data_IF_344072859315
#
_entry.id   IF_344072859315
#
_cell.length_a   1.000
_cell.length_b   1.000
_cell.length_c   1.000
_cell.angle_alpha   90.00
_cell.angle_beta   90.00
_cell.angle_gamma   90.00
#
_symmetry.space_group_name_H-M   'P 1'
#
loop_
_entity.id
_entity.type
_entity.pdbx_description
1 polymer ?
#
# COMPACT_ATOMS: atom_id res chain seq x y z
N UNK A 1 1.65 7.46 10.45
CA UNK A 1 1.71 7.23 9.01
C UNK A 1 3.33 7.16 9.02
N UNK A 2 3.57 6.48 8.12
CA UNK A 2 4.67 6.41 7.13
C UNK A 2 5.93 7.13 6.65
N UNK A 3 7.04 7.25 7.15
CA UNK A 3 7.96 8.75 5.83
C UNK A 3 7.61 8.53 4.40
N UNK A 4 7.72 9.44 3.67
CA UNK A 4 7.40 9.74 2.45
C UNK A 4 8.55 8.63 1.50
N UNK A 5 9.72 8.52 1.78
CA UNK A 5 10.62 7.63 1.23
C UNK A 5 9.52 6.30 1.40
N UNK A 6 9.74 5.61 2.70
CA UNK A 6 8.77 4.42 2.74
C UNK A 6 7.43 3.81 1.85
N UNK A 7 6.59 5.05 2.05
CA UNK A 7 5.10 5.21 1.03
C UNK A 7 5.90 5.06 -0.49
N UNK A 8 6.59 6.17 -0.67
CA UNK A 8 7.50 5.79 -2.18
C UNK A 8 7.67 4.14 -3.09
N UNK A 9 8.78 3.54 -1.98
CA UNK A 9 8.70 1.95 -1.59
C UNK A 9 7.42 1.12 -1.88
N UNK A 10 6.98 1.61 -0.77
CA UNK A 10 5.86 0.76 -0.80
C UNK A 10 4.97 1.02 -2.23
N UNK A 11 4.44 2.32 -2.58
CA UNK A 11 4.07 2.16 -4.05
C UNK A 11 4.91 1.39 -5.23
N UNK A 12 5.98 1.79 -5.05
CA UNK A 12 6.70 1.05 -5.98
C UNK A 12 6.91 -0.16 -5.86
N UNK A 13 7.06 -1.07 -5.28
CA UNK A 13 6.67 -2.42 -4.82
C UNK A 13 4.98 -2.94 -5.34
N UNK A 14 4.04 -2.19 -5.10
CA UNK A 14 2.46 -2.40 -5.33
C UNK A 14 2.55 -2.15 -7.18
N UNK A 15 3.39 -1.64 -7.70
CA UNK A 15 3.90 -1.27 -9.28
C UNK A 15 4.42 -2.77 -9.84
N UNK A 16 5.70 -2.79 -8.94
CA UNK A 16 6.30 -4.12 -9.64
C UNK A 16 5.81 -5.49 -9.11
N UNK A 17 4.63 -5.27 -8.73
CA UNK A 17 3.76 -7.05 -8.19
C UNK A 17 4.32 -7.32 -6.98
N UNK A 18 5.36 -7.05 -6.21
CA UNK A 18 6.26 -7.37 -5.16
C UNK A 18 5.78 -6.94 -3.97
N UNK A 19 4.87 -6.32 -4.02
CA UNK A 19 4.14 -5.49 -2.60
C UNK A 19 2.32 -6.16 -2.72
N UNK A 20 1.55 -6.20 -1.76
CA UNK A 20 0.13 -6.01 -1.84
C UNK A 20 -0.26 -5.34 -0.23
N UNK A 21 -1.66 -4.86 -0.50
CA UNK A 21 -2.50 -4.00 0.17
C UNK A 21 -2.68 -5.30 1.19
N UNK A 22 -2.31 -4.75 2.77
CA UNK A 22 -2.56 -5.90 3.50
C UNK A 22 -4.13 -5.16 4.46
N UNK A 23 -4.23 -4.01 4.72
CA UNK A 23 -5.50 -3.98 5.42
C UNK A 23 -5.78 -2.24 5.14
N UNK A 24 -7.02 -2.00 5.15
CA UNK A 24 -7.40 -0.35 5.62
C UNK A 24 -7.77 -0.07 7.49
N UNK A 25 -7.01 0.91 7.47
CA UNK A 25 -7.21 1.87 8.66
C UNK A 25 -7.76 3.19 8.53
N UNK A 26 -7.80 3.81 9.37
CA UNK A 26 -8.35 4.95 9.57
C UNK A 26 -7.53 5.89 10.76
N UNK A 27 -7.10 6.66 10.37
CA UNK A 27 -6.09 7.50 10.97
C UNK A 27 -6.18 8.98 11.00
N UNK A 28 -7.65 10.01 12.03
CA UNK A 28 -7.36 11.34 12.32
C UNK A 28 -8.22 11.82 10.74
N UNK A 29 -9.43 10.90 10.45
CA UNK A 29 -10.25 10.95 9.12
C UNK A 29 -9.45 11.24 8.00
N UNK A 30 -8.15 10.65 8.16
CA UNK A 30 -7.22 9.80 6.63
C UNK A 30 -7.49 8.35 6.42
N UNK A 31 -8.55 7.92 5.73
CA UNK A 31 -7.95 6.37 5.44
C UNK A 31 -6.67 6.36 4.83
N UNK A 32 -6.05 5.16 5.40
CA UNK A 32 -4.42 4.75 5.49
C UNK A 32 -4.52 3.33 4.76
N UNK A 33 -3.70 2.57 4.94
CA UNK A 33 -3.72 1.42 3.72
C UNK A 33 -2.10 0.49 4.52
N UNK A 34 -2.02 -0.32 4.70
CA UNK A 34 -0.84 -1.02 5.53
C UNK A 34 -0.77 -1.94 3.90
N UNK A 35 0.06 -1.52 3.18
CA UNK A 35 1.26 -1.99 2.55
C UNK A 35 2.03 -2.53 3.37
N UNK A 36 2.33 -4.25 2.44
CA UNK A 36 3.46 -5.11 2.53
C UNK A 36 4.49 -5.59 1.30
N UNK A 37 5.69 -5.71 1.19
CA UNK A 37 6.18 -5.79 0.36
C UNK A 37 7.74 -7.21 0.30
N UNK A 38 8.19 -7.53 -0.61
CA UNK A 38 9.30 -8.30 -0.54
C UNK A 38 10.80 -7.15 -1.19
N UNK A 39 11.57 -6.36 -0.75
CA UNK A 39 12.61 -5.87 -1.23
C UNK A 39 13.06 -6.72 -2.09
N UNK A 40 13.03 -7.07 -3.67
CA UNK A 40 13.69 -7.99 -4.62
C UNK A 40 15.37 -7.54 -4.67
N UNK A 41 15.76 -6.90 -3.83
CA UNK A 41 17.57 -6.41 -3.74
C UNK A 41 18.26 -7.16 -2.48
N UNK A 42 17.66 -6.42 -1.36
CA UNK A 42 18.01 -7.22 0.14
C UNK A 42 17.45 -8.65 0.25
N UNK A 43 16.17 -8.96 -0.22
CA UNK A 43 15.29 -9.63 0.30
C UNK A 43 14.62 -9.52 1.41
N UNK A 44 14.34 -8.20 2.04
CA UNK A 44 13.56 -7.94 3.56
C UNK A 44 12.75 -7.22 3.24
N UNK A 45 11.76 -7.77 3.95
CA UNK A 45 10.23 -7.49 4.17
C UNK A 45 10.00 -5.89 4.72
N UNK A 46 9.40 -5.05 3.67
CA UNK A 46 8.71 -4.12 3.98
C UNK A 46 7.73 -3.83 4.48
N UNK A 47 7.12 -2.96 5.56
CA UNK A 47 6.12 -2.77 5.09
C UNK A 47 5.94 -0.89 5.86
N UNK A 48 4.49 -0.01 5.08
CA UNK A 48 4.70 1.25 5.01
C UNK A 48 2.91 1.48 5.07
N UNK A 49 2.50 2.18 6.08
CA UNK A 49 1.31 3.04 6.13
C UNK A 49 0.91 3.93 5.14
N UNK A 50 0.23 3.66 4.24
CA UNK A 50 0.30 4.93 3.10
C UNK A 50 -0.91 5.41 3.14
N UNK A 51 -1.22 6.33 2.92
CA UNK A 51 -2.71 7.22 2.72
C UNK A 51 -3.20 6.77 1.58
N UNK A 52 -4.57 7.04 1.50
CA UNK A 52 -5.85 6.38 0.32
C UNK A 52 -4.95 7.23 -1.08
N UNK A 53 -4.67 8.55 -0.91
CA UNK A 53 -4.51 9.82 -1.70
C UNK A 53 -3.36 9.41 -2.87
N UNK A 54 -2.37 9.13 -2.20
CA UNK A 54 -1.03 8.62 -2.75
C UNK A 54 -1.12 7.08 -3.40
N UNK A 55 -2.14 6.53 -2.55
CA UNK A 55 -1.93 4.93 -3.34
C UNK A 55 -2.97 5.33 -4.65
N UNK A 56 -4.12 5.92 -4.83
CA UNK A 56 -4.75 6.64 -5.44
C UNK A 56 -4.80 7.14 -6.58
N UNK A 57 -3.18 7.89 -6.64
CA UNK A 57 -2.98 8.44 -7.15
C UNK A 57 -1.62 7.67 -8.24
N UNK A 58 -0.91 6.74 -7.88
CA UNK A 58 -0.04 6.21 -8.03
C UNK A 58 -0.30 4.39 -8.25
N UNK A 59 -1.03 4.24 -7.70
CA UNK A 59 -1.52 2.68 -7.37
C UNK A 59 -3.03 2.14 -7.59
N UNK A 60 -3.78 3.00 -8.51
CA UNK A 60 -5.43 3.34 -8.18
C UNK A 60 -6.20 1.85 -8.86
N UNK A 61 -5.26 0.90 -9.85
CA UNK A 61 -5.83 -0.48 -10.10
C UNK A 61 -5.64 -1.26 -9.10
N UNK A 62 -4.22 -1.54 -8.20
CA UNK A 62 -3.97 -2.37 -7.36
C UNK A 62 -5.60 -2.03 -5.78
N UNK A 63 -5.16 -0.73 -5.75
CA UNK A 63 -6.31 -0.30 -4.83
C UNK A 63 -7.66 -1.02 -4.28
N UNK A 64 -8.23 -0.46 -6.25
CA UNK A 64 -9.67 -0.83 -6.69
C UNK A 64 -9.89 -2.59 -6.33
N UNK A 65 -9.01 -3.13 -6.88
CA UNK A 65 -8.64 -4.40 -6.34
C UNK A 65 -9.10 -4.84 -5.10
N UNK A 66 -8.09 -4.52 -4.31
CA UNK A 66 -8.38 -4.74 -3.09
C UNK A 66 -9.46 -4.31 -2.68
N UNK A 67 -9.93 -2.92 -2.37
CA UNK A 67 -11.50 -2.49 -1.72
C UNK A 67 -12.69 -3.89 -2.85
N UNK A 68 -12.77 -3.92 -3.82
CA UNK A 68 -13.14 -5.32 -4.53
C UNK A 68 -13.45 -6.48 -3.72
N UNK A 69 -11.96 -6.71 -3.66
CA UNK A 69 -12.21 -8.03 -2.63
C UNK A 69 -12.34 -7.50 -1.19
N UNK A 70 -12.23 -6.75 -0.67
CA UNK A 70 -12.91 -6.70 0.63
C UNK A 70 -14.51 -6.04 0.78
N UNK A 71 -15.12 -5.99 -0.01
CA UNK A 71 -16.42 -5.62 -0.48
C UNK A 71 -17.05 -6.54 -0.48
N UNK A 72 -16.29 -8.02 -0.77
CA UNK A 72 -17.41 -9.00 -1.45
C UNK A 72 -17.44 -10.09 0.22
N UNK A 73 -17.08 -9.87 1.07
CA UNK A 73 -16.96 -10.22 2.71
C UNK A 73 -18.51 -9.93 3.45
#
# INVERSE_FOLDING_TARGET
MSSPEENTKAIQALLEGNGAIMSRDQISETLVFLVKWIDGITGEAGQATVPECELRASCSTQLDQYLLSEGKA
#
